data_IF_922104141052
#
_entry.id   IF_922104141052
#
_cell.length_a   1.000
_cell.length_b   1.000
_cell.length_c   1.000
_cell.angle_alpha   90.00
_cell.angle_beta   90.00
_cell.angle_gamma   90.00
#
_symmetry.space_group_name_H-M   'P 1'
#
loop_
_entity.id
_entity.type
_entity.pdbx_description
1 polymer ?
#
# COMPACT_ATOMS: atom_id res chain seq x y z
N UNK A 1 -7.43 -8.10 -12.40
CA UNK A 1 -7.27 -6.95 -13.61
C UNK A 1 -6.32 -6.23 -12.56
N UNK A 2 -5.30 -5.49 -12.17
CA UNK A 2 -4.10 -5.52 -10.91
C UNK A 2 -3.93 -4.35 -10.93
N UNK A 3 -2.45 -3.40 -10.76
CA UNK A 3 -2.63 -2.28 -10.15
C UNK A 3 -2.02 -1.11 -11.56
N UNK A 4 -2.41 -0.02 -11.97
CA UNK A 4 -1.80 1.03 -12.56
C UNK A 4 -0.34 1.71 -12.40
N UNK A 5 -0.56 1.44 -10.75
CA UNK A 5 0.57 2.72 -10.19
C UNK A 5 1.13 1.76 -8.86
N UNK A 6 2.78 2.01 -8.55
CA UNK A 6 2.92 1.56 -7.35
C UNK A 6 3.45 3.15 -7.11
N UNK A 7 3.30 3.37 -5.66
CA UNK A 7 3.94 4.10 -4.72
C UNK A 7 5.23 3.94 -3.62
N UNK A 8 6.65 4.79 -4.06
CA UNK A 8 7.26 4.01 -3.39
C UNK A 8 7.26 4.78 -1.88
N UNK A 9 7.39 4.84 -0.72
CA UNK A 9 7.48 5.79 0.38
C UNK A 9 8.73 5.56 0.70
N UNK A 10 9.89 5.94 1.06
CA UNK A 10 11.05 5.54 1.76
C UNK A 10 11.16 6.51 3.32
N UNK A 11 10.71 8.00 3.01
CA UNK A 11 10.92 8.83 3.88
C UNK A 11 9.80 8.97 4.46
N UNK A 12 8.82 8.14 4.35
CA UNK A 12 7.51 8.37 5.18
C UNK A 12 7.56 7.20 6.52
N UNK A 13 7.24 8.06 7.41
CA UNK A 13 7.30 7.60 8.98
C UNK A 13 5.97 6.93 9.51
N UNK A 14 5.98 5.89 9.06
CA UNK A 14 6.94 4.59 8.90
C UNK A 14 6.99 4.21 7.15
N UNK A 15 8.25 3.91 6.73
CA UNK A 15 8.09 3.71 5.27
C UNK A 15 6.95 2.93 5.27
N UNK A 16 6.74 2.85 3.75
CA UNK A 16 5.86 2.12 2.81
C UNK A 16 5.69 1.97 1.37
N UNK A 17 4.75 0.97 0.67
CA UNK A 17 4.92 1.48 -0.13
C UNK A 17 3.08 0.89 -0.52
N UNK A 18 2.52 1.73 -1.44
CA UNK A 18 1.01 1.84 -1.99
C UNK A 18 0.90 1.25 -3.47
N UNK A 19 0.26 0.43 -3.53
CA UNK A 19 -0.83 -0.06 -4.79
C UNK A 19 -2.13 0.55 -5.19
N UNK A 20 -1.80 1.44 -6.65
CA UNK A 20 -2.88 2.07 -7.07
C UNK A 20 -3.57 0.80 -7.74
N UNK A 21 -4.73 0.33 -7.56
CA UNK A 21 -5.70 -0.48 -8.09
C UNK A 21 -6.35 -0.04 -9.44
N UNK A 22 -6.81 -0.84 -10.37
CA UNK A 22 -7.40 -0.62 -11.73
C UNK A 22 -9.29 -0.16 -11.22
N UNK A 23 -9.53 -0.73 -10.11
CA UNK A 23 -10.77 -1.02 -9.73
C UNK A 23 -11.39 0.79 -9.24
N UNK A 24 -12.26 1.41 -9.67
CA UNK A 24 -12.84 2.68 -9.42
C UNK A 24 -12.02 4.22 -9.79
N UNK A 25 -10.84 3.69 -10.33
CA UNK A 25 -9.66 4.51 -10.35
C UNK A 25 -10.32 5.65 -11.44
N UNK A 26 -11.42 5.31 -12.02
CA UNK A 26 -11.78 6.58 -13.54
C UNK A 26 -12.55 6.91 -12.80
N UNK A 27 -13.83 6.17 -11.97
CA UNK A 27 -15.34 6.42 -11.80
C UNK A 27 -15.16 7.13 -10.04
N UNK A 28 -14.48 6.77 -9.41
CA UNK A 28 -14.15 7.03 -8.00
C UNK A 28 -13.13 8.32 -7.91
N UNK A 29 -12.02 8.35 -8.57
CA UNK A 29 -11.05 9.19 -8.31
C UNK A 29 -10.86 10.07 -9.53
N UNK A 30 -11.45 9.74 -10.81
CA UNK A 30 -11.04 10.17 -11.87
C UNK A 30 -9.74 9.91 -12.64
N UNK A 31 -8.59 9.83 -11.96
CA UNK A 31 -7.60 9.81 -12.16
C UNK A 31 -6.15 9.38 -11.62
N UNK A 32 -4.98 8.28 -11.82
CA UNK A 32 -3.94 8.33 -10.97
C UNK A 32 -3.21 8.82 -10.26
N UNK A 33 -3.32 10.35 -10.86
CA UNK A 33 -2.96 12.10 -9.65
C UNK A 33 -4.12 11.88 -8.71
N UNK A 34 -5.53 11.61 -8.73
CA UNK A 34 -6.25 11.67 -7.78
C UNK A 34 -6.12 11.19 -6.26
N UNK A 35 -6.33 9.70 -6.64
CA UNK A 35 -5.67 8.73 -6.00
C UNK A 35 -4.74 8.33 -5.52
N UNK A 36 -3.43 9.18 -6.02
CA UNK A 36 -2.20 9.21 -5.55
C UNK A 36 -2.16 10.82 -4.13
N UNK A 37 -3.09 11.53 -4.55
CA UNK A 37 -3.28 12.72 -4.07
C UNK A 37 -3.97 12.42 -2.44
N UNK A 38 -5.14 11.49 -3.16
CA UNK A 38 -5.55 10.99 -1.53
C UNK A 38 -5.36 9.95 -0.73
N UNK A 39 -4.21 9.21 -0.98
CA UNK A 39 -3.16 8.44 0.11
C UNK A 39 -2.50 9.65 0.39
N UNK A 40 -1.99 10.47 -0.21
CA UNK A 40 -1.51 11.70 0.74
C UNK A 40 -1.91 12.02 1.79
N UNK A 41 -3.30 12.64 1.20
CA UNK A 41 -4.26 12.96 2.24
C UNK A 41 -4.38 12.04 3.57
N UNK A 42 -4.61 10.95 2.98
CA UNK A 42 -4.95 10.17 4.23
C UNK A 42 -3.73 9.37 5.02
N UNK A 43 -2.51 9.42 4.82
CA UNK A 43 -1.10 9.38 5.60
C UNK A 43 -0.86 10.87 6.38
N UNK A 44 -1.09 12.21 5.76
CA UNK A 44 -0.82 13.02 6.33
C UNK A 44 -2.32 13.06 7.71
N UNK A 45 -3.18 13.21 7.35
CA UNK A 45 -4.26 12.93 8.56
C UNK A 45 -4.04 12.20 9.56
N UNK A 46 -4.02 11.03 9.30
CA UNK A 46 -3.98 9.35 10.16
C UNK A 46 -2.45 9.05 10.26
N UNK A 47 -1.54 9.97 10.14
CA UNK A 47 0.04 10.00 10.18
C UNK A 47 0.34 9.31 11.83
N UNK A 48 -0.55 9.68 12.85
CA UNK A 48 -0.31 9.53 14.34
C UNK A 48 -0.52 7.78 14.51
N UNK A 49 -1.43 7.42 13.27
CA UNK A 49 -2.02 5.90 13.62
C UNK A 49 -1.05 5.07 12.96
N UNK A 50 0.08 5.33 12.25
CA UNK A 50 0.77 4.32 11.33
C UNK A 50 2.56 4.63 12.11
N UNK A 51 2.61 5.35 12.67
CA UNK A 51 3.75 5.73 13.77
C UNK A 51 4.29 4.68 14.63
N UNK A 52 3.31 3.49 14.92
CA UNK A 52 3.57 2.19 15.51
C UNK A 52 4.09 1.17 14.65
N UNK A 53 4.05 1.19 13.43
CA UNK A 53 4.26 0.15 12.60
C UNK A 53 6.17 0.02 11.85
N UNK A 54 6.77 -0.37 11.84
CA UNK A 54 7.96 -0.67 11.09
C UNK A 54 7.99 -0.56 9.82
N UNK A 55 7.18 -0.74 8.84
CA UNK A 55 6.68 -0.19 7.80
C UNK A 55 4.91 -0.98 7.07
N UNK A 56 4.62 0.06 5.90
CA UNK A 56 3.16 -0.47 5.48
C UNK A 56 3.68 -0.84 4.05
N UNK A 57 2.14 -1.65 3.71
CA UNK A 57 1.97 -2.16 2.33
C UNK A 57 0.36 -1.57 2.09
N UNK A 58 -0.41 -0.95 0.76
CA UNK A 58 -1.17 -0.31 0.86
C UNK A 58 -1.83 -0.58 -0.43
N UNK A 59 -3.00 -0.45 -0.36
CA UNK A 59 -3.99 -1.33 -1.73
C UNK A 59 -5.24 0.25 -1.74
N UNK A 60 -4.93 1.54 -3.04
CA UNK A 60 -5.76 2.70 -3.16
C UNK A 60 -6.62 1.92 -4.67
N UNK A 61 -7.80 1.64 -3.67
CA UNK A 61 -8.99 1.48 -5.22
C UNK A 61 -10.04 2.53 -4.78
N UNK A 62 -10.82 2.01 -5.62
CA UNK A 62 -12.23 2.93 -5.26
C UNK A 62 -13.57 1.55 -5.49
N UNK A 63 -14.51 1.99 -4.30
CA UNK A 63 -15.38 0.98 -4.18
C UNK A 63 -16.71 1.70 -5.58
N UNK A 64 -17.15 1.47 -6.44
CA UNK A 64 -18.11 1.87 -7.94
C UNK A 64 -19.61 1.94 -6.97
N UNK A 65 -20.07 0.84 -6.20
CA UNK A 65 -21.57 0.78 -5.77
C UNK A 65 -21.58 1.63 -4.77
N UNK A 66 -20.77 1.87 -3.70
CA UNK A 66 -20.93 3.56 -3.28
C UNK A 66 -20.25 4.53 -3.27
N UNK A 67 -19.42 4.73 -3.85
CA UNK A 67 -19.11 6.18 -4.51
C UNK A 67 -17.61 6.05 -3.39
N UNK A 68 -17.17 5.32 -2.67
CA UNK A 68 -16.14 5.37 -1.54
C UNK A 68 -14.48 5.62 -1.87
N UNK A 69 -14.18 6.05 -1.84
CA UNK A 69 -12.36 6.34 -2.17
C UNK A 69 -12.14 5.63 -0.67
N UNK A 70 -11.43 4.11 -1.05
CA UNK A 70 -10.80 2.96 -0.10
C UNK A 70 -9.51 3.16 -0.13
N UNK A 71 -8.74 2.99 1.04
CA UNK A 71 -7.02 2.29 1.52
C UNK A 71 -7.28 1.85 1.99
N UNK A 72 -6.90 0.17 1.60
CA UNK A 72 -6.52 -1.12 2.78
C UNK A 72 -4.94 -0.61 3.04
N UNK A 73 -4.71 -0.90 3.95
CA UNK A 73 -3.37 -0.69 5.23
C UNK A 73 -2.93 -1.92 5.59
N UNK A 74 -1.83 -2.63 5.38
CA UNK A 74 -1.27 -3.40 5.85
C UNK A 74 -0.42 -3.17 6.99
N UNK A 75 -0.30 -2.69 8.15
CA UNK A 75 0.88 -2.04 9.41
C UNK A 75 1.44 -3.51 9.81
N UNK A 76 2.98 -3.64 9.05
CA UNK A 76 3.63 -4.53 9.93
C UNK A 76 4.67 -3.84 11.23
N UNK A 77 4.67 -4.77 12.20
CA UNK A 77 5.35 -4.34 13.15
C UNK A 77 5.73 -5.82 13.72
N UNK A 78 6.87 -5.60 14.92
CA UNK A 78 7.80 -6.46 15.81
C UNK A 78 8.82 -7.26 14.83
N UNK A 79 9.79 -6.59 14.00
CA UNK A 79 10.51 -6.69 13.31
C UNK A 79 11.60 -6.61 13.66
N UNK A 80 11.93 -8.13 14.80
CA UNK A 80 13.33 -7.92 15.27
C UNK A 80 14.34 -8.48 14.54
N UNK A 81 14.54 -9.16 13.67
CA UNK A 81 15.65 -9.90 12.62
C UNK A 81 14.51 -9.81 11.16
N UNK A 82 15.06 -8.60 10.43
CA UNK A 82 15.00 -9.19 8.92
C UNK A 82 15.13 -10.11 7.85
N UNK A 83 14.03 -10.77 7.87
CA UNK A 83 14.40 -11.70 6.64
C UNK A 83 13.59 -12.82 7.29
N UNK A 84 14.19 -13.29 8.43
CA UNK A 84 13.88 -14.60 9.67
C UNK A 84 12.92 -14.42 10.30
N UNK A 85 12.16 -13.20 10.75
CA UNK A 85 10.74 -12.84 10.86
C UNK A 85 9.66 -13.01 10.40
N UNK A 86 8.62 -13.24 11.03
CA UNK A 86 7.51 -13.37 10.23
C UNK A 86 6.62 -12.25 11.26
N UNK A 87 6.53 -10.92 10.48
CA UNK A 87 5.76 -9.77 11.80
C UNK A 87 4.98 -9.66 11.70
N UNK A 88 3.90 -9.17 12.72
CA UNK A 88 2.60 -8.83 12.69
C UNK A 88 2.17 -7.94 11.90
N UNK A 89 1.00 -8.36 10.46
CA UNK A 89 0.59 -7.67 9.91
C UNK A 89 -0.91 -7.34 10.94
N UNK A 90 -0.95 -6.01 10.89
CA UNK A 90 -2.22 -5.27 11.27
C UNK A 90 -2.91 -4.78 10.32
N UNK A 91 -4.20 -5.42 9.34
CA UNK A 91 -4.89 -4.57 8.78
C UNK A 91 -5.55 -3.45 9.46
N UNK A 92 -5.72 -2.37 8.61
CA UNK A 92 -7.14 -0.98 9.00
C UNK A 92 -7.21 -0.50 7.68
N UNK A 93 -8.11 0.20 7.65
CA UNK A 93 -8.66 0.90 6.29
C UNK A 93 -9.08 2.19 6.23
N UNK A 94 -8.68 3.25 5.09
CA UNK A 94 -9.38 4.56 5.17
C UNK A 94 -10.41 4.70 4.53
N UNK A 95 -11.42 4.97 4.75
CA UNK A 95 -12.99 5.25 3.89
C UNK A 95 -13.07 6.33 3.60
N UNK A 96 -13.17 7.42 2.57
CA UNK A 96 -13.83 8.54 2.66
C UNK A 96 -13.07 9.41 3.36
N UNK A 97 -11.33 9.19 3.58
CA UNK A 97 -10.86 9.86 4.64
C UNK A 97 -11.16 9.11 5.77
N UNK A 98 -11.67 8.86 6.36
CA UNK A 98 -11.93 8.33 7.80
C UNK A 98 -11.36 6.93 8.02
N UNK A 99 -10.74 7.10 9.71
CA UNK A 99 -10.11 5.89 9.68
C UNK A 99 -11.02 4.88 10.33
N UNK A 100 -10.66 3.32 10.08
CA UNK A 100 -11.57 1.99 10.70
C UNK A 100 -10.71 1.15 10.71
N UNK A 101 -10.16 0.84 12.21
CA UNK A 101 -8.92 -0.09 12.64
C UNK A 101 -9.89 -1.12 12.28
N UNK A 102 -10.84 -1.65 12.12
CA UNK A 102 -11.80 -3.03 11.64
C UNK A 102 -12.66 -2.97 11.19
N UNK A 103 -12.21 -3.73 9.80
CA UNK A 103 -12.96 -3.63 8.52
C UNK A 103 -11.97 -3.88 7.52
N UNK A 104 -10.67 -4.19 7.00
CA UNK A 104 -11.01 -4.41 5.89
C UNK A 104 -11.66 -5.89 4.61
N UNK A 105 -12.32 -5.26 3.81
CA UNK A 105 -12.77 -5.38 2.56
C UNK A 105 -11.31 -5.43 1.58
N UNK A 106 -10.39 -6.31 1.45
CA UNK A 106 -9.98 -6.31 -0.44
C UNK A 106 -9.99 -7.17 -0.57
N UNK A 107 -9.50 -6.99 -1.79
CA UNK A 107 -9.62 -7.51 -3.10
C UNK A 107 -8.73 -9.00 -3.22
N UNK A 108 -8.92 -10.05 -3.94
CA UNK A 108 -7.93 -10.84 -4.22
C UNK A 108 -6.24 -10.44 -4.75
N UNK A 109 -6.27 -9.69 -5.76
CA UNK A 109 -5.12 -8.85 -6.15
C UNK A 109 -4.54 -8.40 -5.52
N UNK A 110 -5.55 -7.67 -4.11
CA UNK A 110 -4.17 -7.17 -3.14
C UNK A 110 -3.18 -8.35 -2.55
N UNK A 111 -4.14 -9.30 -2.23
CA UNK A 111 -3.85 -10.77 -1.31
C UNK A 111 -2.31 -10.88 -1.82
N UNK A 112 -2.74 -11.20 -3.28
CA UNK A 112 -1.89 -11.42 -4.17
C UNK A 112 -0.86 -10.74 -3.86
N UNK A 113 -0.52 -9.63 -4.41
CA UNK A 113 0.40 -8.72 -4.15
C UNK A 113 0.99 -8.76 -3.01
N UNK A 114 0.41 -8.40 -1.69
CA UNK A 114 1.12 -8.32 -0.64
C UNK A 114 1.79 -10.03 -0.75
N UNK A 115 1.36 -10.82 -0.49
CA UNK A 115 1.96 -12.72 -0.83
C UNK A 115 3.47 -12.16 -1.14
N UNK A 116 3.13 -11.33 -2.61
CA UNK A 116 4.47 -11.21 -3.40
C UNK A 116 5.38 -10.47 -2.59
N UNK A 117 5.03 -9.45 -2.10
CA UNK A 117 5.68 -8.36 -1.57
C UNK A 117 6.54 -9.01 -0.10
N UNK A 118 5.78 -10.16 1.00
CA UNK A 118 6.18 -10.61 1.46
C UNK A 118 7.11 -11.64 1.19
N UNK A 119 7.23 -12.67 -0.25
CA UNK A 119 8.26 -13.47 -0.40
C UNK A 119 9.58 -12.34 -0.76
N UNK A 120 8.99 -11.36 -1.44
CA UNK A 120 10.37 -10.43 -1.74
C UNK A 120 11.24 -9.83 -0.41
N UNK A 121 10.40 -9.33 0.51
CA UNK A 121 10.75 -9.28 2.09
C UNK A 121 11.71 -10.14 2.59
N UNK A 122 11.44 -11.38 2.12
CA UNK A 122 12.28 -12.56 2.83
C UNK A 122 13.47 -12.98 2.25
N UNK A 123 13.59 -12.16 0.72
CA UNK A 123 14.83 -12.07 -0.06
C UNK A 123 15.66 -11.11 0.06
N UNK A 124 15.29 -9.77 0.35
CA UNK A 124 16.14 -8.34 1.18
C UNK A 124 16.82 -8.83 2.41
N UNK A 125 18.05 -7.85 2.61
CA UNK A 125 18.77 -8.32 3.90
C UNK A 125 18.16 -7.17 4.86
N UNK A 126 17.70 -6.21 4.72
CA UNK A 126 16.98 -5.04 5.48
C UNK A 126 15.53 -3.97 4.55
N UNK A 127 15.46 -3.32 5.73
CA UNK A 127 14.02 -2.26 5.35
C UNK A 127 14.07 -1.30 4.26
N UNK A 128 15.78 -1.03 4.02
CA UNK A 128 16.35 -0.20 3.04
C UNK A 128 16.59 -0.54 1.99
N UNK A 129 17.12 -1.58 1.96
CA UNK A 129 17.03 -2.64 0.64
C UNK A 129 15.58 -3.06 -0.37
N UNK A 130 15.07 -3.11 0.60
CA UNK A 130 13.48 -3.90 0.53
C UNK A 130 12.42 -2.87 -0.38
N UNK A 131 13.05 -1.32 0.61
CA UNK A 131 12.10 -0.26 0.01
C UNK A 131 13.10 0.87 -1.17
N UNK A 132 14.01 0.22 -1.30
CA UNK A 132 14.94 0.83 -2.82
C UNK A 132 14.35 -0.50 -4.00
N UNK A 133 13.92 -1.35 -3.83
CA UNK A 133 14.06 -2.42 -4.74
C UNK A 133 12.36 -2.72 -4.66
N UNK A 134 11.80 -3.39 -5.82
CA UNK A 134 10.42 -4.33 -5.12
C UNK A 134 10.08 -5.78 -6.45
N UNK A 135 9.66 -6.33 -5.72
CA UNK A 135 9.40 -7.53 -6.58
C UNK A 135 8.84 -7.00 -8.08
N UNK A 136 9.12 -7.86 -9.01
CA UNK A 136 8.80 -7.87 -10.74
C UNK A 136 7.53 -8.01 -10.75
N UNK A 137 7.21 -9.11 -10.10
CA UNK A 137 5.95 -9.89 -10.65
C UNK A 137 4.64 -9.68 -9.56
N UNK A 138 3.82 -8.52 -9.21
CA UNK A 138 2.80 -8.36 -8.58
C UNK A 138 1.57 -8.86 -9.70
N UNK A 139 0.87 -9.70 -9.19
CA UNK A 139 -0.66 -10.10 -9.69
C UNK A 139 -1.21 -9.15 -10.90
N UNK A 140 -1.25 -9.71 -11.99
CA UNK A 140 -1.58 -9.12 -13.05
C UNK A 140 -0.40 -7.37 -13.67
N UNK A 141 0.55 -7.27 -12.75
CA UNK A 141 1.68 -6.56 -13.51
C UNK A 141 2.39 -7.05 -14.82
N UNK A 142 1.40 -6.53 -15.89
CA UNK A 142 2.37 -6.43 -17.10
C UNK A 142 2.79 -4.94 -16.91
N UNK A 143 4.07 -4.93 -18.21
CA UNK A 143 4.68 -3.58 -18.67
C UNK A 143 4.24 -2.59 -18.45
N UNK A 144 3.97 -1.58 -17.63
CA UNK A 144 3.50 -0.18 -17.13
C UNK A 144 3.48 0.68 -16.37
N UNK A 145 3.59 -0.49 -15.07
CA UNK A 145 3.73 0.17 -13.64
C UNK A 145 4.12 1.51 -13.84
N UNK A 146 3.66 2.81 -13.53
CA UNK A 146 4.49 3.62 -13.38
C UNK A 146 4.76 3.60 -11.75
N UNK A 147 6.24 3.73 -11.65
CA UNK A 147 6.55 4.23 -10.23
C UNK A 147 6.73 5.55 -9.68
N UNK A 148 6.26 5.80 -8.79
CA UNK A 148 6.23 7.47 -8.65
C UNK A 148 6.93 7.27 -6.94
N UNK A 149 7.68 8.09 -7.30
CA UNK A 149 8.42 8.65 -6.20
C UNK A 149 7.84 10.17 -5.36
N UNK A 150 7.78 10.36 -4.37
CA UNK A 150 7.55 11.64 -3.74
C UNK A 150 8.33 13.01 -4.02
N UNK A 151 8.50 13.89 -4.78
CA UNK A 151 9.20 14.73 -5.06
C UNK A 151 9.37 15.81 -3.01
N UNK A 152 10.12 15.66 -2.92
CA UNK A 152 10.85 16.22 -1.67
C UNK A 152 10.21 17.65 -1.38
#
# INVERSE_FOLDING_TARGET
>A
MGFKARVILPENRPPGRAYIHYLGMNEVYGSVKSAYNYLFFALSKHGDKLLTFDFFLANVWGDIKEDKKVIDFFGYKDIKVWGNSNPSAIPFQVVNGDYFPDGIITCEDTLIAFGREGEFRRKTNNLDEFMRNYPSDIGGLEKGIITIYPRK
#
